data_IF_543808905867
#
_entry.id   IF_543808905867
#
_cell.length_a   1.000
_cell.length_b   1.000
_cell.length_c   1.000
_cell.angle_alpha   90.00
_cell.angle_beta   90.00
_cell.angle_gamma   90.00
#
_symmetry.space_group_name_H-M   'P 1'
#
loop_
_entity.id
_entity.type
_entity.pdbx_description
1 polymer ?
#
# COMPACT_ATOMS: atom_id res chain seq x y z
N UNK A 1 -8.01 -15.72 4.20
CA UNK A 1 -7.82 -14.85 5.12
C UNK A 1 -7.79 -13.38 4.51
N UNK A 2 -8.65 -12.55 5.17
CA UNK A 2 -8.27 -10.84 4.33
C UNK A 2 -7.39 -10.47 5.42
N UNK A 3 -6.97 -9.24 4.74
CA UNK A 3 -6.31 -8.20 5.16
C UNK A 3 -6.95 -7.55 6.46
N UNK A 4 -5.38 -7.54 7.98
CA UNK A 4 -6.46 -7.18 8.85
C UNK A 4 -6.93 -5.86 9.13
N UNK A 5 -7.91 -5.46 9.57
CA UNK A 5 -9.01 -4.57 9.78
C UNK A 5 -8.79 -3.72 10.59
N UNK A 6 -7.27 -3.05 10.90
CA UNK A 6 -7.00 -2.22 11.95
C UNK A 6 -6.50 -0.89 11.16
N UNK A 7 -6.40 0.14 12.27
CA UNK A 7 -6.62 1.43 11.70
C UNK A 7 -5.11 1.70 12.02
N UNK A 8 -4.39 2.23 11.15
CA UNK A 8 -3.05 2.68 10.84
C UNK A 8 -2.89 3.69 12.00
N UNK A 9 -1.37 3.92 12.92
CA UNK A 9 -1.19 4.80 13.03
C UNK A 9 -0.95 6.61 12.15
N UNK A 10 -0.14 5.81 10.97
CA UNK A 10 -0.15 6.94 9.61
C UNK A 10 -0.18 6.11 8.73
N UNK A 11 -0.20 6.61 7.60
CA UNK A 11 -0.07 6.03 6.28
C UNK A 11 0.55 6.76 5.06
N UNK A 12 1.26 6.45 4.22
CA UNK A 12 1.55 7.41 3.06
C UNK A 12 1.48 6.48 2.02
N UNK A 13 0.77 7.22 1.00
CA UNK A 13 0.16 6.97 -0.09
C UNK A 13 0.93 7.43 -1.37
N UNK A 14 1.58 6.87 -1.91
CA UNK A 14 1.90 7.11 -3.88
C UNK A 14 1.22 7.25 -4.86
N UNK A 15 0.18 8.06 -5.81
CA UNK A 15 -0.54 7.12 -6.61
C UNK A 15 0.03 7.31 -7.79
N UNK A 16 1.11 7.12 -7.76
CA UNK A 16 1.79 6.33 -9.15
C UNK A 16 2.01 7.73 -9.94
N UNK A 17 2.86 7.47 -10.87
CA UNK A 17 2.30 8.45 -12.35
C UNK A 17 1.89 7.63 -13.56
N UNK A 18 1.72 8.66 -14.07
CA UNK A 18 1.36 7.92 -15.91
C UNK A 18 2.50 7.33 -16.66
N UNK A 19 2.17 6.37 -17.32
CA UNK A 19 3.37 5.20 -18.02
C UNK A 19 3.81 6.32 -19.10
N UNK A 20 4.54 7.25 -19.01
CA UNK A 20 5.23 8.20 -19.84
C UNK A 20 6.30 7.94 -20.27
N UNK A 21 7.08 7.91 -21.73
CA UNK A 21 8.27 7.74 -21.79
C UNK A 21 8.79 9.28 -22.75
N UNK A 22 9.90 9.55 -22.15
CA UNK A 22 10.73 10.73 -22.63
C UNK A 22 11.74 10.44 -23.83
N UNK A 23 11.93 11.45 -24.68
CA UNK A 23 12.60 11.03 -25.80
C UNK A 23 13.11 12.41 -26.26
N UNK A 24 14.85 12.58 -26.24
CA UNK A 24 15.35 13.97 -26.35
C UNK A 24 15.94 13.90 -27.87
N UNK A 25 15.53 14.72 -28.59
CA UNK A 25 16.23 14.48 -30.24
C UNK A 25 17.18 15.45 -29.87
N UNK A 26 18.45 14.92 -30.89
CA UNK A 26 19.48 15.97 -31.39
C UNK A 26 19.66 17.35 -30.80
N UNK A 27 18.72 18.18 -31.04
CA UNK A 27 18.55 19.34 -31.16
C UNK A 27 17.76 19.79 -29.76
N UNK A 28 17.86 19.11 -29.25
CA UNK A 28 17.15 19.53 -27.39
C UNK A 28 15.78 19.50 -27.40
N UNK A 29 14.77 18.97 -28.18
CA UNK A 29 12.99 18.79 -28.34
C UNK A 29 13.04 17.69 -27.35
N UNK A 30 12.07 17.91 -26.71
CA UNK A 30 11.82 16.46 -26.27
C UNK A 30 10.62 15.93 -26.51
N UNK A 31 10.24 14.51 -26.66
CA UNK A 31 9.23 14.33 -26.87
C UNK A 31 8.08 13.19 -25.63
N UNK A 32 7.58 12.75 -25.08
CA UNK A 32 6.88 12.07 -24.73
C UNK A 32 5.91 11.21 -25.05
N UNK A 33 5.78 10.30 -24.65
CA UNK A 33 4.75 8.90 -24.98
C UNK A 33 3.74 8.72 -24.29
N UNK A 34 3.17 8.49 -24.43
CA UNK A 34 2.12 8.01 -23.36
C UNK A 34 1.69 6.40 -23.55
N UNK A 35 2.21 5.45 -22.55
CA UNK A 35 2.10 3.69 -23.04
C UNK A 35 0.70 3.73 -22.12
N UNK A 36 -0.14 4.23 -21.27
CA UNK A 36 -1.25 3.51 -21.03
C UNK A 36 -2.04 5.03 -20.51
N UNK A 37 -3.82 4.69 -20.24
CA UNK A 37 -4.73 5.33 -19.35
C UNK A 37 -4.62 5.27 -18.16
N UNK A 38 -3.86 4.66 -17.45
CA UNK A 38 -3.92 4.79 -15.74
C UNK A 38 -2.54 5.08 -15.14
N UNK A 39 -2.51 5.46 -13.86
CA UNK A 39 -1.53 5.45 -13.08
C UNK A 39 -0.94 4.26 -12.69
N UNK A 40 0.48 4.23 -13.00
CA UNK A 40 1.35 2.69 -12.44
C UNK A 40 2.76 3.09 -11.78
N UNK A 41 2.52 1.96 -10.82
CA UNK A 41 3.50 2.50 -9.41
C UNK A 41 2.99 2.63 -8.56
N UNK A 42 1.17 2.60 -8.03
CA UNK A 42 1.01 3.00 -6.87
C UNK A 42 1.56 1.92 -5.79
N UNK A 43 1.73 3.25 -4.37
CA UNK A 43 2.54 2.40 -3.43
C UNK A 43 1.77 2.94 -2.04
N UNK A 44 1.93 2.10 -1.08
CA UNK A 44 1.07 2.03 0.25
C UNK A 44 1.70 1.91 1.05
N UNK A 45 2.07 2.71 1.96
CA UNK A 45 2.86 2.35 3.03
C UNK A 45 2.35 2.83 4.52
N UNK A 46 1.62 1.48 5.57
CA UNK A 46 1.25 1.71 6.67
C UNK A 46 1.89 1.34 7.78
N UNK A 47 1.35 2.37 8.60
CA UNK A 47 2.65 2.04 9.86
C UNK A 47 1.86 2.10 11.16
N UNK A 48 1.98 0.71 11.76
CA UNK A 48 1.39 0.52 12.98
C UNK A 48 1.52 0.74 14.21
N UNK A 49 1.44 1.41 15.47
CA UNK A 49 2.32 1.69 16.14
C UNK A 49 1.73 1.22 17.94
N UNK A 50 2.26 0.56 18.46
CA UNK A 50 2.18 0.13 19.53
C UNK A 50 0.76 -0.53 19.51
N UNK A 51 1.22 -2.01 18.54
CA UNK A 51 0.05 -2.74 18.19
C UNK A 51 0.36 -4.12 19.21
N UNK A 52 -0.85 -4.47 19.82
CA UNK A 52 -0.55 -5.87 20.43
C UNK A 52 0.36 -7.14 19.38
N UNK A 53 0.92 -8.15 20.12
CA UNK A 53 1.48 -9.00 19.41
C UNK A 53 1.02 -9.74 18.70
N UNK A 54 -0.34 -10.14 19.32
CA UNK A 54 -1.49 -10.54 18.70
C UNK A 54 -1.88 -10.15 17.11
N UNK A 55 -1.84 -8.97 17.25
CA UNK A 55 -2.09 -7.91 15.80
C UNK A 55 -1.32 -8.35 15.31
N UNK A 56 0.16 -8.08 15.20
CA UNK A 56 1.22 -8.22 14.29
C UNK A 56 1.67 -9.66 13.90
N UNK A 57 0.95 -10.49 14.59
CA UNK A 57 1.15 -11.76 14.05
C UNK A 57 -0.09 -12.07 13.10
N UNK A 58 -0.90 -11.36 13.22
CA UNK A 58 -1.74 -11.51 11.74
C UNK A 58 -1.79 -11.16 10.94
N UNK A 59 -0.49 -9.86 10.88
CA UNK A 59 0.38 -9.39 9.64
C UNK A 59 0.83 -10.36 8.86
N UNK A 60 1.53 -11.15 9.78
CA UNK A 60 2.71 -11.95 9.62
C UNK A 60 1.81 -13.10 8.69
N UNK A 61 1.14 -13.52 9.25
CA UNK A 61 -0.15 -14.56 8.52
C UNK A 61 -0.30 -14.64 7.44
N UNK A 62 -1.05 -13.16 7.01
CA UNK A 62 -1.60 -12.64 5.79
C UNK A 62 -0.46 -12.62 5.19
N UNK A 63 0.81 -12.45 5.43
CA UNK A 63 1.88 -12.23 4.32
C UNK A 63 2.15 -13.77 3.69
N UNK A 64 1.84 -14.62 4.52
CA UNK A 64 2.33 -16.15 4.43
C UNK A 64 1.48 -16.55 3.38
N UNK A 65 -0.14 -16.60 4.20
CA UNK A 65 -1.17 -16.79 2.90
C UNK A 65 -0.87 -15.91 1.25
N UNK A 66 -0.24 -15.31 1.31
CA UNK A 66 -0.66 -14.46 0.43
C UNK A 66 1.05 -14.86 -0.81
N UNK A 67 1.84 -16.24 0.01
CA UNK A 67 3.08 -16.62 -0.26
C UNK A 67 4.28 -15.62 -1.16
N UNK A 68 4.29 -14.52 0.01
CA UNK A 68 5.48 -13.48 0.68
C UNK A 68 4.91 -12.18 -0.53
N UNK A 69 5.56 -12.09 -1.48
CA UNK A 69 5.43 -11.12 -2.32
C UNK A 69 5.02 -11.57 -3.90
N UNK A 70 4.00 -12.82 -3.89
CA UNK A 70 3.91 -13.19 -5.08
C UNK A 70 2.61 -13.08 -5.36
N UNK A 71 1.60 -13.38 -4.55
CA UNK A 71 0.17 -13.14 -4.83
C UNK A 71 -0.74 -11.83 -4.52
N UNK A 72 -1.33 -11.37 -5.29
CA UNK A 72 -1.89 -10.28 -4.73
C UNK A 72 -3.16 -10.39 -4.40
N UNK A 73 -3.38 -9.33 -3.59
CA UNK A 73 -5.06 -9.24 -2.91
C UNK A 73 -5.63 -7.97 -2.76
N UNK A 74 -6.96 -8.14 -2.27
CA UNK A 74 -7.75 -6.35 -2.45
C UNK A 74 -8.06 -6.71 -0.73
N UNK A 75 -8.08 -5.20 -0.07
CA UNK A 75 -8.76 -4.95 0.67
C UNK A 75 -10.77 -5.22 0.97
N UNK A 76 -10.97 -5.83 1.80
CA UNK A 76 -12.18 -6.04 2.27
C UNK A 76 -12.78 -4.86 2.37
N UNK A 77 -13.91 -4.79 2.52
CA UNK A 77 -15.29 -3.46 2.89
C UNK A 77 -14.84 -2.62 4.37
N UNK A 78 -14.50 -3.83 5.32
CA UNK A 78 -14.15 -3.90 6.32
C UNK A 78 -13.01 -3.24 6.82
N UNK A 79 -11.63 -3.90 5.78
CA UNK A 79 -10.30 -3.19 5.85
C UNK A 79 -10.07 -1.89 5.29
N UNK A 80 -10.87 -1.45 4.20
CA UNK A 80 -10.71 -0.20 3.49
C UNK A 80 -11.52 0.44 4.62
N UNK A 81 -13.00 0.55 5.54
CA UNK A 81 -13.23 1.56 6.53
C UNK A 81 -12.25 1.72 7.49
N UNK A 82 -11.54 0.80 8.08
CA UNK A 82 -10.38 0.83 8.71
C UNK A 82 -9.35 1.37 8.78
N UNK A 83 -8.45 1.07 7.38
CA UNK A 83 -7.78 1.54 6.99
C UNK A 83 -7.67 3.39 5.81
N UNK A 84 -8.89 3.53 5.58
CA UNK A 84 -8.79 5.15 5.22
C UNK A 84 -9.98 6.00 5.73
N UNK A 85 -11.04 5.30 6.32
CA UNK A 85 -11.92 6.20 6.46
C UNK A 85 -11.71 7.38 7.91
N UNK A 86 -11.93 8.63 7.50
CA UNK A 86 -11.91 9.49 8.44
C UNK A 86 -9.92 10.37 8.21
N UNK A 87 -9.25 9.86 7.47
CA UNK A 87 -8.08 10.26 7.14
C UNK A 87 -7.89 11.47 6.51
N UNK A 88 -9.00 11.61 5.76
CA UNK A 88 -8.98 12.92 4.88
C UNK A 88 -9.87 13.94 5.05
N UNK A 89 -10.04 15.41 4.84
CA UNK A 89 -11.29 15.79 5.09
C UNK A 89 -12.34 15.98 4.13
N UNK A 90 -11.91 15.62 3.01
CA UNK A 90 -12.32 15.51 1.92
C UNK A 90 -12.69 13.92 1.79
N UNK A 91 -13.59 13.16 1.41
CA UNK A 91 -13.93 11.83 1.00
C UNK A 91 -13.54 10.95 0.07
N UNK A 92 -12.78 10.23 0.48
CA UNK A 92 -12.15 9.64 -0.67
C UNK A 92 -11.23 10.43 -2.14
N UNK A 93 -11.14 11.65 -1.53
CA UNK A 93 -9.66 12.22 -2.86
C UNK A 93 -8.78 12.11 -2.58
N UNK A 94 -8.23 11.53 -1.05
CA UNK A 94 -6.64 11.18 -1.22
C UNK A 94 -6.44 9.69 -0.88
N UNK A 95 -7.49 8.91 -0.41
CA UNK A 95 -7.47 7.49 -0.92
C UNK A 95 -6.91 6.75 -1.93
N UNK A 96 -6.02 5.15 -2.14
CA UNK A 96 -6.35 4.62 -3.10
C UNK A 96 -7.91 4.04 -3.88
N UNK A 97 -6.97 4.10 -4.76
CA UNK A 97 -8.85 3.56 -5.87
C UNK A 97 -9.38 2.48 -5.56
N UNK A 98 -10.67 1.87 -5.47
CA UNK A 98 -11.11 1.01 -5.28
C UNK A 98 -11.06 0.07 -6.13
N UNK A 99 -11.06 -1.95 -6.27
CA UNK A 99 -10.44 -2.35 -7.25
C UNK A 99 -8.99 -2.49 -7.64
N UNK A 100 -8.35 -1.78 -6.99
CA UNK A 100 -6.58 -2.22 -6.89
C UNK A 100 -6.43 -3.03 -6.31
N UNK A 101 -5.73 -3.98 -7.23
CA UNK A 101 -4.61 -5.48 -6.74
C UNK A 101 -3.69 -4.97 -5.62
N UNK A 102 -3.24 -5.54 -4.55
CA UNK A 102 -2.26 -5.00 -3.66
C UNK A 102 -0.90 -6.28 -3.79
N UNK A 103 -0.20 -6.21 -4.10
CA UNK A 103 1.37 -6.69 -3.40
C UNK A 103 1.99 -6.42 -2.20
N UNK A 104 2.57 -7.14 -1.50
CA UNK A 104 3.40 -6.64 -0.90
C UNK A 104 4.75 -6.69 -1.15
N UNK A 105 5.45 -5.23 -1.14
CA UNK A 105 7.13 -4.90 -1.88
C UNK A 105 8.27 -5.60 -0.80
N UNK A 106 7.57 -5.84 0.09
CA UNK A 106 8.44 -6.75 1.94
C UNK A 106 7.95 -7.21 2.69
N UNK A 107 8.47 -8.09 3.17
CA UNK A 107 8.47 -8.25 4.52
C UNK A 107 7.70 -7.40 5.44
N UNK A 108 6.28 -7.54 6.07
CA UNK A 108 6.35 -6.81 7.05
C UNK A 108 7.20 -6.78 7.97
N UNK A 109 7.89 -5.49 8.22
CA UNK A 109 8.48 -4.79 9.39
C UNK A 109 8.06 -4.80 10.89
N UNK A 110 8.48 -5.84 12.04
CA UNK A 110 8.22 -5.37 13.24
C UNK A 110 8.86 -5.27 14.18
N UNK A 111 8.69 -4.36 15.16
CA UNK A 111 9.83 -3.83 15.88
C UNK A 111 9.27 -3.86 17.29
N UNK A 112 9.69 -4.40 17.94
CA UNK A 112 9.12 -4.81 19.29
C UNK A 112 9.48 -3.04 20.07
N UNK A 113 8.57 -2.75 20.97
CA UNK A 113 8.67 -1.65 21.49
C UNK A 113 9.28 -1.98 22.96
N UNK A 114 7.97 -3.26 23.69
CA UNK A 114 7.94 -3.49 25.23
C UNK A 114 7.02 -4.66 24.60
N UNK A 115 7.62 -5.89 26.06
CA UNK A 115 6.93 -7.20 25.69
C UNK A 115 5.75 -6.92 25.48
N UNK A 116 5.29 -7.31 24.73
CA UNK A 116 3.88 -7.40 24.59
C UNK A 116 2.85 -6.50 23.14
N UNK A 117 3.66 -5.40 22.82
CA UNK A 117 3.58 -4.13 22.15
C UNK A 117 4.69 -4.75 21.65
N UNK A 118 4.09 -4.01 19.97
CA UNK A 118 5.58 -3.99 18.75
C UNK A 118 4.73 -2.93 17.80
N UNK A 119 5.26 -2.44 17.13
CA UNK A 119 5.18 -1.71 15.47
C UNK A 119 5.29 -2.26 14.53
N UNK A 120 4.35 -2.18 13.84
CA UNK A 120 4.41 -2.64 12.40
C UNK A 120 4.48 -1.70 11.30
N UNK A 121 5.28 -2.37 10.30
CA UNK A 121 5.45 -1.44 8.77
C UNK A 121 5.36 -2.25 7.97
N UNK A 122 4.38 -1.93 6.75
CA UNK A 122 3.77 -2.46 6.05
C UNK A 122 3.89 -1.80 4.88
N UNK A 123 4.69 -2.36 3.55
CA UNK A 123 4.93 -1.46 2.35
C UNK A 123 4.09 -2.57 1.03
N UNK A 124 3.33 -2.11 0.63
CA UNK A 124 2.48 -2.69 -0.44
C UNK A 124 2.71 -1.72 -2.02
N UNK A 125 2.55 -2.39 -2.95
CA UNK A 125 2.33 -1.82 -4.58
C UNK A 125 0.87 -2.00 -5.14
N UNK A 126 0.89 -1.20 -5.99
CA UNK A 126 -0.34 -1.70 -6.75
C UNK A 126 -0.46 -2.02 -7.79
N UNK A 127 -1.06 -3.52 -8.11
CA UNK A 127 -0.65 -3.45 -9.46
C UNK A 127 -2.14 -3.02 -9.84
N UNK A 128 -2.25 -2.68 -11.18
CA UNK A 128 -3.14 -2.31 -12.26
C UNK A 128 -3.10 -3.02 -13.44
#
# INVERSE_FOLDING_TARGET
MPYPAVRPSSRAYDSGDWPVRKYRAQNGAEVRLLYGNKRTNLKLQLSYENVADTVAAEFLAHFDETTGTFRTFQFSSNARVALFAGWTGTAGALDPPQGVDWRYEKAPQIQAVRPGISTVIVSLTGVI
#
